data_IF_461678687922
#
_entry.id   IF_461678687922
#
_cell.length_a   1.000
_cell.length_b   1.000
_cell.length_c   1.000
_cell.angle_alpha   90.00
_cell.angle_beta   90.00
_cell.angle_gamma   90.00
#
_symmetry.space_group_name_H-M   'P 1'
#
loop_
_entity.id
_entity.type
_entity.pdbx_description
1 polymer ?
#
# COMPACT_ATOMS: atom_id res chain seq x y z
N UNK A 1 -15.21 -1.60 16.45
CA UNK A 1 -16.01 -1.56 14.95
C UNK A 1 -15.26 -0.35 14.73
N UNK A 2 -13.86 -0.45 13.71
CA UNK A 2 -12.97 0.71 13.56
C UNK A 2 -13.33 1.79 12.45
N UNK A 3 -13.14 2.92 12.85
CA UNK A 3 -13.98 3.97 11.41
C UNK A 3 -12.49 4.93 11.13
N UNK A 4 -12.71 5.11 9.75
CA UNK A 4 -11.28 6.51 9.47
C UNK A 4 -12.24 7.46 9.10
N UNK A 5 -11.57 8.50 9.64
CA UNK A 5 -12.48 10.03 10.08
C UNK A 5 -11.18 10.71 9.66
N UNK A 6 -11.69 12.22 8.62
CA UNK A 6 -11.14 13.04 8.35
C UNK A 6 -10.09 14.34 9.13
N UNK A 7 -9.30 14.86 8.80
CA UNK A 7 -8.77 15.71 9.90
C UNK A 7 -7.48 16.38 8.93
N UNK A 8 -7.58 17.55 9.11
CA UNK A 8 -6.31 18.41 8.94
C UNK A 8 -5.19 18.94 9.86
N UNK A 9 -4.10 19.60 9.89
CA UNK A 9 -2.73 19.30 10.55
C UNK A 9 -2.83 20.91 10.20
N UNK A 10 -2.21 21.36 11.24
CA UNK A 10 -2.42 22.77 10.84
C UNK A 10 -0.62 23.17 11.30
N UNK A 11 -0.40 24.29 10.66
CA UNK A 11 1.19 24.70 11.04
C UNK A 11 1.92 24.80 12.19
N UNK A 12 1.08 24.78 13.39
CA UNK A 12 1.80 24.25 14.98
C UNK A 12 1.65 22.16 15.14
N UNK A 13 1.36 21.81 14.08
CA UNK A 13 1.42 20.30 14.24
C UNK A 13 -0.34 19.87 15.08
N UNK A 14 -1.00 21.12 15.41
CA UNK A 14 -2.05 20.17 16.03
C UNK A 14 -3.30 19.48 14.68
N UNK A 15 -3.89 18.63 15.70
CA UNK A 15 -5.17 18.17 14.83
C UNK A 15 -6.02 17.97 14.91
N UNK A 16 -6.87 18.83 13.76
CA UNK A 16 -7.99 19.00 14.07
C UNK A 16 -9.59 18.07 13.08
N UNK A 17 -10.26 17.38 13.78
CA UNK A 17 -10.89 16.56 13.05
C UNK A 17 -12.21 17.25 11.96
N UNK A 18 -12.52 16.71 10.86
CA UNK A 18 -13.30 17.70 10.49
C UNK A 18 -14.65 17.55 10.66
N UNK A 19 -14.66 16.23 11.25
CA UNK A 19 -16.19 15.87 11.72
C UNK A 19 -15.87 15.35 13.47
N UNK A 20 -17.50 15.64 14.71
CA UNK A 20 -17.18 15.32 15.48
C UNK A 20 -17.07 13.59 15.96
N UNK A 21 -16.34 12.80 16.31
CA UNK A 21 -16.55 11.61 16.74
C UNK A 21 -17.27 11.48 18.24
N UNK A 22 -18.44 10.65 18.03
CA UNK A 22 -19.00 10.64 19.38
C UNK A 22 -17.79 9.32 20.11
N UNK A 23 -17.16 9.46 20.62
CA UNK A 23 -16.34 8.63 21.71
C UNK A 23 -17.30 8.71 23.02
N UNK A 24 -17.04 7.16 23.31
CA UNK A 24 -17.80 6.78 24.35
C UNK A 24 -17.12 7.70 25.70
N UNK A 25 -17.52 8.04 26.70
CA UNK A 25 -16.53 8.60 27.92
C UNK A 25 -15.52 7.84 28.37
N UNK A 26 -14.31 8.08 27.59
CA UNK A 26 -13.07 6.98 27.71
C UNK A 26 -11.96 7.11 26.72
N UNK A 27 -11.04 7.53 26.91
CA UNK A 27 -9.44 7.43 26.15
C UNK A 27 -10.20 6.37 25.37
N UNK A 28 -9.20 7.30 23.73
CA UNK A 28 -9.55 6.31 22.64
C UNK A 28 -8.57 6.61 21.86
N UNK A 29 -7.68 5.20 21.31
CA UNK A 29 -6.59 5.34 20.39
C UNK A 29 -6.73 5.59 19.09
N UNK A 30 -5.85 6.94 18.48
CA UNK A 30 -6.05 7.08 16.85
C UNK A 30 -4.50 6.96 16.10
N UNK A 31 -4.81 6.05 15.18
CA UNK A 31 -3.81 5.73 14.28
C UNK A 31 -3.62 7.24 12.95
N UNK A 32 -2.64 8.01 12.98
CA UNK A 32 -2.37 9.31 12.06
C UNK A 32 -1.63 8.60 11.16
N UNK A 33 -1.54 8.52 10.02
CA UNK A 33 -1.15 8.55 8.80
C UNK A 33 -0.20 10.29 8.19
N UNK A 34 0.57 10.87 8.48
CA UNK A 34 1.39 11.83 7.99
C UNK A 34 2.20 11.46 6.68
N UNK A 35 1.65 12.19 5.50
CA UNK A 35 2.00 12.16 4.72
C UNK A 35 3.14 13.67 4.44
N UNK A 36 4.29 13.70 5.07
CA UNK A 36 4.91 14.74 4.58
C UNK A 36 5.20 14.98 2.95
N UNK A 37 5.00 16.11 2.55
CA UNK A 37 5.24 16.78 1.49
C UNK A 37 7.10 16.27 0.71
N UNK A 38 7.10 15.54 -0.13
CA UNK A 38 8.65 15.07 -0.30
C UNK A 38 9.54 15.75 -0.03
N UNK A 39 9.94 15.54 1.02
CA UNK A 39 11.65 16.56 0.57
C UNK A 39 12.54 14.91 0.60
N UNK A 40 12.50 15.03 -0.26
CA UNK A 40 14.16 14.04 -0.83
C UNK A 40 13.75 14.57 -2.66
N UNK A 41 14.53 15.01 -3.08
CA UNK A 41 14.70 15.08 -4.45
C UNK A 41 14.31 13.35 -4.46
N UNK A 42 13.26 13.28 -5.55
CA UNK A 42 12.52 12.15 -5.42
C UNK A 42 13.78 12.03 -6.80
N UNK A 43 14.90 11.62 -6.77
CA UNK A 43 15.43 10.92 -7.78
C UNK A 43 14.67 9.78 -8.16
N UNK A 44 14.61 9.88 -10.04
CA UNK A 44 13.67 9.39 -10.09
C UNK A 44 14.29 7.36 -9.66
N UNK A 45 12.91 6.91 -9.99
CA UNK A 45 13.46 5.33 -9.56
C UNK A 45 14.60 4.88 -10.16
N UNK A 46 15.85 4.09 -10.31
CA UNK A 46 16.04 4.02 -11.54
C UNK A 46 15.46 2.60 -12.49
N UNK A 47 15.57 2.90 -12.93
CA UNK A 47 14.25 2.06 -14.55
C UNK A 47 15.64 1.23 -14.48
N UNK A 48 14.81 -0.65 -14.22
CA UNK A 48 15.04 -1.68 -14.02
C UNK A 48 16.59 -1.95 -13.44
N UNK A 49 16.05 -2.17 -11.84
CA UNK A 49 16.92 -2.72 -11.35
C UNK A 49 17.83 -3.93 -11.07
N UNK A 50 16.90 -4.88 -12.34
CA UNK A 50 17.12 -6.50 -12.59
C UNK A 50 16.99 -6.40 -14.21
N UNK A 51 16.94 -5.61 -14.67
CA UNK A 51 17.67 -5.70 -16.17
C UNK A 51 18.64 -6.56 -16.36
N UNK A 52 18.41 -7.27 -17.51
CA UNK A 52 19.08 -8.96 -17.39
C UNK A 52 19.49 -10.09 -16.56
N UNK A 53 18.65 -9.48 -15.33
CA UNK A 53 18.48 -10.58 -14.23
C UNK A 53 17.74 -12.07 -14.55
N UNK A 54 16.77 -11.86 -15.49
CA UNK A 54 15.49 -12.57 -16.04
C UNK A 54 15.72 -12.73 -17.54
N UNK A 55 15.72 -14.03 -17.64
CA UNK A 55 15.29 -14.26 -19.46
C UNK A 55 14.01 -15.21 -19.08
N UNK A 56 13.36 -15.00 -20.37
CA UNK A 56 12.17 -15.32 -20.39
C UNK A 56 12.50 -16.67 -20.96
N UNK A 57 12.18 -17.76 -20.36
CA UNK A 57 12.27 -19.04 -21.42
C UNK A 57 11.57 -18.84 -22.59
N UNK A 58 11.99 -19.96 -23.97
CA UNK A 58 11.61 -20.02 -24.98
C UNK A 58 10.04 -20.79 -25.07
N UNK A 59 9.43 -21.32 -24.13
CA UNK A 59 8.52 -22.14 -24.08
C UNK A 59 7.78 -20.95 -22.92
N UNK A 60 7.97 -19.78 -22.62
CA UNK A 60 7.27 -19.13 -21.46
C UNK A 60 5.64 -18.87 -22.40
N UNK A 61 5.47 -18.83 -23.54
CA UNK A 61 3.89 -18.55 -24.25
C UNK A 61 3.47 -20.42 -24.79
N UNK A 62 3.72 -21.27 -24.04
CA UNK A 62 3.11 -22.69 -24.28
C UNK A 62 2.14 -22.78 -23.09
N UNK A 63 1.21 -23.65 -23.44
CA UNK A 63 0.62 -23.91 -22.66
C UNK A 63 0.84 -24.66 -21.16
N UNK A 64 0.25 -24.07 -20.03
CA UNK A 64 0.98 -24.58 -18.92
C UNK A 64 0.73 -26.25 -18.34
N UNK A 65 1.65 -26.90 -18.07
CA UNK A 65 2.26 -28.37 -17.82
C UNK A 65 0.24 -29.09 -17.03
N UNK A 66 0.38 -29.84 -17.26
CA UNK A 66 -1.45 -30.84 -17.12
C UNK A 66 -0.94 -30.28 -15.68
N UNK A 67 0.50 -30.79 -14.69
CA UNK A 67 0.05 -31.27 -13.05
C UNK A 67 0.01 -29.70 -12.61
N UNK A 68 0.46 -29.05 -12.76
CA UNK A 68 0.17 -27.09 -12.83
C UNK A 68 -1.19 -27.26 -12.80
N UNK A 69 -1.98 -27.34 -14.25
CA UNK A 69 -3.63 -27.45 -14.08
C UNK A 69 -4.11 -28.12 -13.55
N UNK A 70 -4.03 -29.18 -13.24
CA UNK A 70 -4.83 -30.10 -12.15
C UNK A 70 -4.42 -29.13 -10.77
N UNK A 71 -3.79 -28.88 -10.22
CA UNK A 71 -3.11 -28.53 -9.13
C UNK A 71 -3.82 -27.04 -8.82
N UNK A 72 -4.56 -26.52 -9.64
CA UNK A 72 -5.22 -25.17 -9.61
C UNK A 72 -6.55 -25.02 -10.21
N UNK A 73 -6.63 -26.29 -10.85
CA UNK A 73 -8.29 -27.16 -11.21
C UNK A 73 -8.67 -27.72 -9.98
N UNK A 74 -8.25 -28.19 -8.50
CA UNK A 74 -8.53 -28.61 -7.79
C UNK A 74 -8.87 -30.57 -8.37
N UNK A 75 -8.36 -30.46 -9.26
CA UNK A 75 -8.93 -32.12 -9.94
C UNK A 75 -8.06 -33.12 -10.41
#
# INVERSE_FOLDING_TARGET
MWRTVEAVIDENGEIHLLEAVALKKKKHRALVTILDDAIADRLERPFGLSAGEFVVPDDFNDPLPEHILRDFEGV
#
